data_IF_424362766023
#
_entry.id   IF_424362766023
#
_cell.length_a   1.000
_cell.length_b   1.000
_cell.length_c   1.000
_cell.angle_alpha   90.00
_cell.angle_beta   90.00
_cell.angle_gamma   90.00
#
_symmetry.space_group_name_H-M   'P 1'
#
loop_
_entity.id
_entity.type
_entity.pdbx_description
1 polymer ?
#
# COMPACT_ATOMS: atom_id res chain seq x y z
N UNK A 1 -14.35 5.33 26.33
CA UNK A 1 -13.34 4.43 26.76
C UNK A 1 -12.37 5.39 25.52
N UNK A 2 -11.23 5.99 26.06
CA UNK A 2 -10.41 6.75 25.20
C UNK A 2 -9.05 5.62 24.64
N UNK A 3 -9.43 4.85 23.63
CA UNK A 3 -8.39 4.12 23.24
C UNK A 3 -7.10 4.88 22.82
N UNK A 4 -6.14 4.38 23.30
CA UNK A 4 -4.86 5.39 22.65
C UNK A 4 -3.54 4.05 22.42
N UNK A 5 -3.45 4.47 20.82
CA UNK A 5 -2.53 3.16 20.48
C UNK A 5 -1.32 3.54 21.02
N UNK A 6 -0.82 1.89 21.33
CA UNK A 6 0.63 1.63 21.60
C UNK A 6 1.52 1.82 20.47
N UNK A 7 1.39 3.15 19.81
CA UNK A 7 2.90 3.43 19.17
C UNK A 7 4.50 2.85 18.83
N UNK A 8 4.58 3.13 20.53
CA UNK A 8 6.15 2.91 20.27
C UNK A 8 6.17 1.36 20.62
N UNK A 9 5.41 0.46 20.41
CA UNK A 9 6.27 -0.67 21.06
C UNK A 9 6.11 -1.42 19.40
N UNK A 10 4.96 -0.98 18.33
CA UNK A 10 5.14 -1.48 16.94
C UNK A 10 5.18 -0.25 16.41
N UNK A 11 6.31 0.30 16.46
CA UNK A 11 6.92 1.67 15.02
C UNK A 11 6.40 0.44 13.89
N UNK A 12 5.76 0.42 13.33
CA UNK A 12 5.71 0.07 11.06
C UNK A 12 6.83 0.58 10.66
N UNK A 13 7.35 1.72 11.30
CA UNK A 13 8.62 2.76 10.55
C UNK A 13 9.34 2.89 11.62
N UNK A 14 10.55 2.31 11.71
CA UNK A 14 12.12 3.25 12.60
C UNK A 14 11.94 4.47 12.27
N UNK A 15 12.95 4.98 13.43
CA UNK A 15 13.33 6.22 13.50
C UNK A 15 14.46 6.53 12.27
N UNK A 16 14.39 5.90 11.54
CA UNK A 16 15.52 6.18 9.99
C UNK A 16 14.99 5.96 8.33
N UNK A 17 13.75 5.17 8.80
CA UNK A 17 12.59 5.43 7.47
C UNK A 17 12.25 6.17 7.13
N UNK A 18 12.42 6.63 5.74
CA UNK A 18 12.07 7.26 4.73
C UNK A 18 10.63 6.68 4.51
N UNK A 19 9.33 7.55 4.53
CA UNK A 19 8.00 7.57 4.53
C UNK A 19 7.76 8.10 2.74
N UNK A 20 7.64 7.13 1.78
CA UNK A 20 6.95 7.53 0.36
C UNK A 20 5.61 7.49 0.54
N UNK A 21 4.79 8.26 -0.68
CA UNK A 21 3.44 7.84 -0.93
C UNK A 21 3.18 7.77 -2.26
N UNK A 22 2.10 7.62 -2.85
CA UNK A 22 1.95 7.33 -4.13
C UNK A 22 -0.37 7.17 -4.14
N UNK A 23 -0.51 7.42 -5.43
CA UNK A 23 -2.34 7.60 -5.71
C UNK A 23 -2.18 6.07 -6.30
N UNK A 24 -2.90 5.45 -6.38
CA UNK A 24 -3.62 4.96 -7.69
C UNK A 24 -4.81 5.30 -8.08
N UNK A 25 -5.03 5.42 -9.29
CA UNK A 25 -6.09 5.94 -9.98
C UNK A 25 -7.07 5.31 -10.99
N UNK A 26 -6.02 4.28 -11.47
CA UNK A 26 -6.75 3.25 -12.60
C UNK A 26 -6.80 1.97 -11.80
N UNK A 27 -8.10 1.26 -12.28
CA UNK A 27 -8.42 -0.20 -11.80
C UNK A 27 -7.59 -1.34 -12.31
N UNK A 28 -7.68 -2.69 -12.47
CA UNK A 28 -7.31 -3.67 -13.33
C UNK A 28 -7.39 -3.54 -14.30
N UNK A 29 -8.55 -3.09 -14.85
CA UNK A 29 -8.99 -2.50 -16.43
C UNK A 29 -7.73 -1.35 -16.91
N UNK A 30 -7.26 -1.86 -18.38
CA UNK A 30 -5.93 -0.55 -18.88
C UNK A 30 -7.22 0.37 -18.83
N UNK A 31 -6.58 2.05 -17.98
CA UNK A 31 -7.60 3.11 -18.33
C UNK A 31 -8.37 3.37 -18.11
N UNK A 32 -9.25 2.15 -17.13
CA UNK A 32 -10.32 2.38 -16.11
C UNK A 32 -10.36 3.40 -14.80
N UNK A 33 -10.41 4.58 -14.67
CA UNK A 33 -10.42 5.24 -13.76
C UNK A 33 -11.34 4.48 -12.60
N UNK A 34 -10.40 4.61 -10.93
CA UNK A 34 -11.50 4.35 -9.53
C UNK A 34 -12.24 5.48 -9.47
N UNK A 35 -13.72 5.07 -9.15
CA UNK A 35 -14.73 5.64 -8.62
C UNK A 35 -14.03 6.26 -7.38
N UNK A 36 -12.85 5.53 -6.81
CA UNK A 36 -11.98 6.07 -5.16
C UNK A 36 -11.01 5.32 -5.75
N UNK A 37 -9.89 6.54 -5.66
CA UNK A 37 -8.81 5.88 -5.96
C UNK A 37 -8.33 6.08 -4.89
N UNK A 38 -7.08 5.01 -4.54
CA UNK A 38 -6.41 4.74 -3.28
C UNK A 38 -5.06 5.02 -3.39
N UNK A 39 -4.93 5.71 -1.62
CA UNK A 39 -3.33 6.24 -1.42
C UNK A 39 -2.72 5.23 -1.08
N UNK A 40 -1.24 5.05 -1.11
CA UNK A 40 -0.47 4.26 -0.54
C UNK A 40 0.94 4.89 -0.25
N UNK A 41 0.95 4.63 1.07
CA UNK A 41 2.02 4.84 2.18
C UNK A 41 3.20 3.76 2.21
N UNK A 42 4.34 4.06 2.58
CA UNK A 42 5.00 3.14 1.80
C UNK A 42 6.50 3.35 2.95
N UNK A 43 7.40 2.53 3.04
CA UNK A 43 8.95 2.85 3.37
C UNK A 43 9.28 3.02 2.03
N UNK A 44 10.23 3.33 2.02
CA UNK A 44 11.30 4.09 0.59
C UNK A 44 12.51 3.23 0.45
N UNK A 45 13.15 3.71 2.36
CA UNK A 45 14.38 3.03 2.44
C UNK A 45 14.42 2.84 4.38
N UNK A 46 15.68 2.76 4.66
CA UNK A 46 15.88 2.27 5.78
C UNK A 46 15.89 0.57 5.79
N UNK A 47 15.82 0.29 7.19
CA UNK A 47 16.35 -1.56 7.46
C UNK A 47 14.63 -2.38 6.86
N UNK A 48 13.79 -1.44 7.60
CA UNK A 48 12.58 -2.63 6.51
C UNK A 48 12.06 -2.66 5.14
N UNK A 49 12.30 -1.25 4.52
CA UNK A 49 12.46 -1.47 3.02
C UNK A 49 12.92 -2.20 1.88
N UNK A 50 13.70 -2.85 2.69
CA UNK A 50 14.31 -4.34 1.71
C UNK A 50 13.69 -5.09 2.38
N UNK A 51 13.06 -5.56 2.94
CA UNK A 51 12.27 -6.94 3.77
C UNK A 51 10.84 -6.95 2.41
N UNK A 52 10.96 -8.12 1.82
CA UNK A 52 9.81 -8.49 1.22
C UNK A 52 8.74 -8.59 2.11
N UNK A 53 7.24 -7.56 1.53
CA UNK A 53 6.10 -7.76 2.48
C UNK A 53 5.39 -9.34 2.14
N UNK A 54 4.97 -9.61 3.04
CA UNK A 54 4.83 -11.11 3.27
C UNK A 54 3.52 -11.10 2.33
N UNK A 55 2.78 -10.07 3.06
CA UNK A 55 0.82 -9.78 2.51
C UNK A 55 1.08 -9.99 1.22
N UNK A 56 2.02 -8.65 0.94
CA UNK A 56 1.99 -8.86 -0.81
C UNK A 56 2.14 -9.82 -1.39
N UNK A 57 3.33 -10.46 -1.31
CA UNK A 57 3.82 -11.39 -1.89
C UNK A 57 2.90 -12.93 -1.76
N UNK A 58 2.07 -13.07 -1.06
CA UNK A 58 0.91 -14.15 -0.56
C UNK A 58 -0.53 -13.77 -1.50
N UNK A 59 -0.50 -12.44 -1.36
CA UNK A 59 -1.60 -11.82 -2.53
C UNK A 59 -1.28 -11.95 -4.13
N UNK A 60 -0.20 -12.18 -3.92
CA UNK A 60 0.37 -11.29 -5.59
C UNK A 60 0.96 -13.18 -6.04
N UNK A 61 0.65 -14.09 -5.19
CA UNK A 61 1.10 -15.50 -5.35
C UNK A 61 2.77 -15.72 -5.88
N UNK A 62 3.77 -14.74 -5.18
CA UNK A 62 4.95 -14.53 -5.61
C UNK A 62 5.38 -13.46 -6.91
N UNK A 63 4.20 -12.90 -6.99
CA UNK A 63 4.65 -12.19 -8.54
C UNK A 63 5.17 -10.82 -7.69
N UNK A 64 5.14 -10.29 -6.97
CA UNK A 64 5.43 -8.72 -6.10
C UNK A 64 6.08 -9.07 -4.92
N UNK A 65 7.71 -9.25 -5.40
CA UNK A 65 8.49 -9.13 -4.66
C UNK A 65 9.24 -7.99 -4.35
N UNK A 66 9.17 -6.62 -5.28
CA UNK A 66 9.92 -5.46 -4.80
C UNK A 66 9.04 -4.63 -3.83
N UNK A 67 7.46 -5.04 -3.42
CA UNK A 67 6.60 -4.17 -2.38
C UNK A 67 7.39 -4.87 -1.14
N UNK A 68 8.17 -3.63 -0.80
CA UNK A 68 9.27 -3.73 0.57
C UNK A 68 8.66 -3.14 1.81
N UNK A 69 9.21 -3.45 3.19
CA UNK A 69 8.51 -2.83 4.87
C UNK A 69 6.92 -2.90 4.68
N UNK A 70 6.44 -1.72 5.42
CA UNK A 70 5.24 -1.53 6.00
C UNK A 70 4.80 -0.85 4.41
N UNK A 71 3.35 -0.79 4.50
CA UNK A 71 2.59 -0.37 3.83
C UNK A 71 1.51 -0.24 4.19
N UNK A 72 0.58 1.01 4.35
CA UNK A 72 -1.07 1.63 4.66
C UNK A 72 -1.73 1.99 3.47
N UNK A 73 -2.61 1.32 3.13
CA UNK A 73 -3.45 2.17 1.93
C UNK A 73 -4.74 2.34 2.40
N UNK A 74 -5.19 3.38 2.13
CA UNK A 74 -6.45 4.17 2.63
C UNK A 74 -7.16 4.47 1.35
N UNK A 75 -8.65 4.36 1.09
CA UNK A 75 -9.65 4.41 0.18
C UNK A 75 -9.78 6.23 0.09
N UNK A 76 -9.28 6.83 -0.87
CA UNK A 76 -10.07 8.19 -0.90
C UNK A 76 -12.13 8.36 -1.21
N UNK A 77 -12.18 9.19 0.17
CA UNK A 77 -13.72 9.46 0.57
C UNK A 77 -14.36 10.66 -0.63
N UNK A 78 -16.23 10.56 -0.92
CA UNK A 78 -16.07 11.58 -2.07
C UNK A 78 -15.73 12.23 -2.83
N UNK A 79 -16.03 13.44 -3.78
CA UNK A 79 -15.69 13.17 -4.86
C UNK A 79 -14.16 14.57 -5.41
N UNK A 80 -13.81 14.82 -4.02
CA UNK A 80 -12.92 15.78 -4.01
C UNK A 80 -11.79 15.54 -2.77
N UNK A 81 -11.48 13.81 -2.81
CA UNK A 81 -10.40 13.06 -2.11
C UNK A 81 -10.58 13.82 -0.52
N UNK A 82 -11.68 14.28 -0.28
CA UNK A 82 -11.55 15.28 1.06
C UNK A 82 -11.31 14.83 2.63
N UNK A 83 -11.10 13.22 2.28
CA UNK A 83 -11.12 12.48 3.32
C UNK A 83 -10.53 11.29 3.19
N UNK A 84 -10.34 10.16 3.90
CA UNK A 84 -9.37 8.74 3.72
C UNK A 84 -11.08 7.70 4.79
N UNK A 85 -11.11 7.02 4.02
CA UNK A 85 -12.06 5.99 4.83
C UNK A 85 -11.09 4.07 4.32
N UNK A 86 -11.22 3.33 5.42
CA UNK A 86 -10.32 2.00 5.45
C UNK A 86 -10.40 1.55 3.81
N UNK A 87 -9.80 0.89 3.03
CA UNK A 87 -9.44 -0.06 2.35
C UNK A 87 -10.30 -1.43 2.55
N UNK A 88 -10.70 -2.04 1.19
CA UNK A 88 -11.64 -2.88 1.56
C UNK A 88 -11.37 -4.27 0.79
N UNK A 89 -12.11 -5.37 1.02
CA UNK A 89 -11.49 -6.43 0.40
C UNK A 89 -12.01 -6.08 -1.00
N UNK A 90 -12.74 -5.33 -1.63
CA UNK A 90 -13.26 -5.04 -2.95
C UNK A 90 -11.99 -4.06 -3.49
N UNK A 91 -10.63 -3.72 -3.34
CA UNK A 91 -10.10 -2.62 -3.36
C UNK A 91 -8.61 -3.91 -3.44
N UNK A 92 -8.63 -5.31 -3.26
CA UNK A 92 -7.28 -5.35 -3.15
C UNK A 92 -7.10 -6.08 -4.43
N UNK A 93 -7.85 -6.56 -5.38
CA UNK A 93 -7.84 -6.79 -7.00
C UNK A 93 -6.63 -5.74 -7.63
N UNK A 94 -7.66 -4.59 -7.45
CA UNK A 94 -6.78 -3.44 -8.04
C UNK A 94 -4.88 -3.33 -7.30
N UNK A 95 -4.98 -3.56 -6.11
CA UNK A 95 -4.10 -3.33 -5.29
C UNK A 95 -2.75 -4.10 -5.71
N UNK A 96 -3.44 -5.74 -5.77
CA UNK A 96 -2.19 -6.94 -6.28
C UNK A 96 -2.01 -6.64 -7.29
N UNK A 97 -3.03 -6.35 -8.56
CA UNK A 97 -2.70 -5.81 -9.84
C UNK A 97 -1.57 -5.01 -9.88
N UNK A 98 -1.92 -3.80 -9.51
CA UNK A 98 -0.69 -2.26 -9.41
C UNK A 98 0.36 -3.08 -8.81
N UNK A 99 0.72 -3.92 -7.73
CA UNK A 99 1.94 -4.19 -7.41
C UNK A 99 3.22 -5.29 -7.81
N UNK A 100 1.75 -5.84 -9.31
CA UNK A 100 2.58 -6.84 -10.05
C UNK A 100 3.03 -6.63 -10.78
N UNK A 101 2.41 -5.24 -11.38
CA UNK A 101 2.34 -4.47 -12.73
C UNK A 101 4.18 -3.74 -12.39
N UNK A 102 3.90 -2.94 -11.50
CA UNK A 102 4.80 -1.88 -10.86
C UNK A 102 6.36 -2.87 -10.02
N UNK A 103 6.18 -4.10 -9.69
CA UNK A 103 7.02 -5.24 -9.29
C UNK A 103 8.02 -5.38 -10.53
N UNK A 104 9.76 -5.19 -10.79
CA UNK A 104 10.19 -5.79 -11.84
C UNK A 104 10.39 -6.93 -11.65
N UNK A 105 10.33 -8.04 -12.94
CA UNK A 105 10.45 -8.86 -13.22
C UNK A 105 11.76 -9.30 -12.76
N UNK A 106 12.09 -10.41 -11.84
CA UNK A 106 13.59 -10.39 -11.77
C UNK A 106 13.90 -11.63 -13.26
N UNK A 107 14.33 -10.81 -13.69
CA UNK A 107 14.89 -11.68 -14.78
C UNK A 107 16.14 -13.59 -14.53
#
# INVERSE_FOLDING_TARGET
MNWTPRVKEHMLVGPHDSIGSLTIETGISEGAPLRYPLQVFFTRGGSTAHLVNQSVYALSKGQATQAGGSIIVLKYSGTRRQGYIDATFNDLPTLVSYFIQNSLKRR
#
